data_IF_737770707189
#
_entry.id   IF_737770707189
#
_cell.length_a   1.000
_cell.length_b   1.000
_cell.length_c   1.000
_cell.angle_alpha   90.00
_cell.angle_beta   90.00
_cell.angle_gamma   90.00
#
_symmetry.space_group_name_H-M   'P 1'
#
loop_
_entity.id
_entity.type
_entity.pdbx_description
1 polymer ?
#
# COMPACT_ATOMS: atom_id res chain seq x y z
N UNK A 1 -20.40 2.37 28.41
CA UNK A 1 -21.75 3.30 28.12
C UNK A 1 -22.88 2.21 27.73
N UNK A 2 -23.45 1.41 28.97
CA UNK A 2 -23.87 0.23 28.72
C UNK A 2 -25.66 0.55 27.90
N UNK A 3 -25.97 2.51 27.51
CA UNK A 3 -27.30 2.14 26.89
C UNK A 3 -27.46 2.02 25.85
N UNK A 4 -25.75 2.53 25.14
CA UNK A 4 -25.31 2.74 23.71
C UNK A 4 -26.03 4.17 23.32
N UNK A 5 -25.73 4.10 22.06
CA UNK A 5 -26.46 5.77 21.28
C UNK A 5 -28.09 5.62 20.54
N UNK A 6 -28.55 6.48 20.87
CA UNK A 6 -29.95 6.42 20.82
C UNK A 6 -29.73 7.98 20.15
N UNK A 7 -30.58 7.65 19.31
CA UNK A 7 -30.58 9.09 18.14
C UNK A 7 -32.43 9.33 17.38
N UNK A 8 -32.94 8.40 18.28
CA UNK A 8 -34.44 8.54 17.93
C UNK A 8 -35.95 8.70 19.20
N UNK A 9 -34.88 8.44 20.38
CA UNK A 9 -35.90 9.56 21.51
C UNK A 9 -34.86 10.95 21.45
N UNK A 10 -36.44 11.51 22.86
CA UNK A 10 -36.22 12.91 23.43
C UNK A 10 -35.12 12.45 24.49
N UNK A 11 -34.78 13.68 24.59
CA UNK A 11 -33.57 13.76 26.05
C UNK A 11 -34.26 13.43 27.28
N UNK A 12 -35.68 13.95 27.40
CA UNK A 12 -36.24 14.28 28.33
C UNK A 12 -36.57 12.34 28.97
N UNK A 13 -36.85 11.67 27.79
CA UNK A 13 -37.37 9.77 27.92
C UNK A 13 -35.70 8.90 27.99
N UNK A 14 -34.78 9.84 28.20
CA UNK A 14 -33.43 8.98 27.94
C UNK A 14 -33.18 8.59 29.60
N UNK A 15 -32.69 7.12 29.40
CA UNK A 15 -32.43 6.25 30.49
C UNK A 15 -30.68 6.96 30.90
N UNK A 16 -30.40 6.21 32.31
CA UNK A 16 -28.93 6.11 32.61
C UNK A 16 -28.41 5.56 31.87
N UNK A 17 -27.53 5.95 31.44
CA UNK A 17 -26.31 5.09 30.84
C UNK A 17 -26.46 5.43 28.79
N UNK A 18 -27.73 5.84 28.60
CA UNK A 18 -27.67 6.26 27.11
C UNK A 18 -27.09 7.61 26.29
N UNK A 19 -27.09 7.84 25.57
CA UNK A 19 -25.93 8.81 25.15
C UNK A 19 -26.85 9.36 23.71
N UNK A 20 -27.27 10.87 23.31
CA UNK A 20 -27.44 10.97 22.00
C UNK A 20 -25.71 11.31 20.88
N UNK A 21 -24.85 11.17 21.28
CA UNK A 21 -23.80 11.80 20.78
C UNK A 21 -22.59 11.14 21.59
N UNK A 22 -21.42 10.47 20.78
CA UNK A 22 -20.45 9.42 21.73
C UNK A 22 -19.29 10.03 20.74
N UNK A 23 -18.39 10.47 21.73
CA UNK A 23 -17.10 11.00 21.03
C UNK A 23 -16.19 10.21 21.08
N UNK A 24 -15.43 9.45 20.29
CA UNK A 24 -14.34 8.78 20.66
C UNK A 24 -14.49 7.64 21.84
N UNK A 25 -15.41 7.21 21.23
CA UNK A 25 -15.72 5.61 21.80
C UNK A 25 -16.03 4.82 20.69
N UNK A 26 -16.11 3.47 20.78
CA UNK A 26 -16.16 2.58 19.89
C UNK A 26 -17.22 1.16 20.65
N UNK A 27 -18.02 0.60 19.57
CA UNK A 27 -18.47 -0.69 20.39
C UNK A 27 -17.69 -1.44 21.22
N UNK A 28 -18.06 -1.82 22.12
CA UNK A 28 -17.81 -2.99 23.22
C UNK A 28 -18.09 -4.85 22.09
N UNK A 29 -16.87 -5.40 22.57
CA UNK A 29 -17.51 -7.12 22.53
C UNK A 29 -18.84 -7.55 23.53
N UNK A 30 -18.28 -6.73 24.66
CA UNK A 30 -19.56 -7.31 25.80
C UNK A 30 -20.52 -6.72 25.90
N UNK A 31 -20.92 -5.73 24.90
CA UNK A 31 -22.33 -4.86 24.53
C UNK A 31 -22.00 -3.61 25.24
N UNK A 32 -23.04 -2.39 24.59
CA UNK A 32 -22.38 -1.00 24.41
C UNK A 32 -21.29 -0.64 24.13
N UNK A 33 -20.62 0.76 24.74
CA UNK A 33 -19.74 1.67 23.90
C UNK A 33 -18.78 1.41 25.05
N UNK A 34 -17.45 1.78 24.37
CA UNK A 34 -15.99 1.58 25.02
C UNK A 34 -15.35 3.05 24.92
N UNK A 35 -14.90 3.69 25.56
CA UNK A 35 -13.93 5.12 24.96
C UNK A 35 -12.82 4.13 24.22
N UNK A 36 -12.38 4.81 23.14
CA UNK A 36 -11.41 3.97 22.48
C UNK A 36 -9.73 4.43 23.87
N UNK A 37 -8.73 3.57 23.43
CA UNK A 37 -7.77 3.76 23.62
C UNK A 37 -6.90 5.17 23.54
N UNK A 38 -6.21 5.56 23.87
CA UNK A 38 -5.39 6.96 23.28
C UNK A 38 -3.83 5.85 22.65
N UNK A 39 -3.62 6.90 21.81
CA UNK A 39 -2.80 6.41 20.78
C UNK A 39 -1.10 7.78 21.11
N UNK A 40 0.06 6.88 20.43
CA UNK A 40 1.33 7.29 20.82
C UNK A 40 2.12 7.37 19.82
N UNK A 41 2.42 8.03 19.43
CA UNK A 41 3.23 7.92 17.95
C UNK A 41 3.72 6.92 18.08
N UNK A 42 3.86 5.91 16.74
CA UNK A 42 4.69 4.97 16.48
C UNK A 42 6.29 5.31 16.44
N UNK A 43 6.50 6.10 15.83
CA UNK A 43 7.73 6.97 16.03
C UNK A 43 8.23 8.49 16.25
N UNK A 44 8.62 8.99 17.39
CA UNK A 44 8.36 10.52 17.70
C UNK A 44 8.95 11.37 17.06
N UNK A 45 9.76 11.05 16.41
CA UNK A 45 9.95 12.17 15.14
C UNK A 45 8.92 12.47 13.70
N UNK A 46 9.15 13.06 12.99
CA UNK A 46 8.47 13.45 11.74
C UNK A 46 8.96 12.89 10.75
N UNK A 47 8.00 12.22 9.81
CA UNK A 47 8.97 11.59 8.22
C UNK A 47 9.92 13.19 7.93
N UNK A 48 10.86 12.89 7.48
CA UNK A 48 11.82 14.03 7.19
C UNK A 48 11.13 14.36 5.67
N UNK A 49 11.55 15.65 5.22
CA UNK A 49 11.21 16.04 3.77
C UNK A 49 12.50 16.97 3.55
N UNK A 50 12.94 16.99 1.93
CA UNK A 50 13.22 18.11 1.64
C UNK A 50 12.17 19.01 1.09
N UNK A 51 12.97 20.45 1.12
CA UNK A 51 12.08 21.78 1.20
C UNK A 51 11.68 21.83 -0.38
N UNK A 52 10.53 22.00 -0.83
CA UNK A 52 9.99 22.31 -1.95
C UNK A 52 9.17 21.10 -2.57
N UNK A 53 9.44 19.91 -2.09
CA UNK A 53 8.73 19.14 -2.50
C UNK A 53 7.20 18.57 -1.44
N UNK A 54 6.02 17.95 -1.74
CA UNK A 54 4.82 18.03 -0.78
C UNK A 54 4.77 17.72 0.31
N UNK A 55 3.89 18.26 1.20
CA UNK A 55 4.03 18.13 3.09
C UNK A 55 3.78 16.54 2.77
N UNK A 56 2.77 15.87 1.81
CA UNK A 56 2.33 14.55 2.03
C UNK A 56 3.40 13.07 2.11
N UNK A 57 2.74 12.40 3.29
CA UNK A 57 3.21 11.25 2.91
C UNK A 57 2.38 10.74 2.20
N UNK A 58 3.50 9.64 1.02
CA UNK A 58 3.13 9.28 0.21
C UNK A 58 2.67 8.13 0.24
N UNK A 59 3.87 7.35 1.00
CA UNK A 59 3.15 5.55 1.37
C UNK A 59 3.93 5.57 2.87
N UNK A 60 2.83 4.47 3.69
CA UNK A 60 3.34 4.09 4.55
C UNK A 60 3.18 2.42 4.63
N UNK A 61 3.95 1.64 5.26
CA UNK A 61 4.02 0.20 5.12
C UNK A 61 4.90 -0.35 5.90
N UNK A 62 4.60 -1.86 6.42
CA UNK A 62 5.11 -2.39 7.93
C UNK A 62 6.32 -3.54 7.03
N UNK A 63 7.38 -3.42 7.24
CA UNK A 63 8.37 -4.24 6.56
C UNK A 63 9.70 -4.49 7.22
N UNK A 64 10.19 -5.71 7.36
CA UNK A 64 11.31 -6.32 8.52
C UNK A 64 11.42 -5.08 9.68
N UNK A 65 10.19 -5.85 10.46
CA UNK A 65 9.79 -4.85 11.28
C UNK A 65 10.05 -3.51 11.97
N UNK A 66 10.53 -2.97 10.83
CA UNK A 66 10.43 -1.63 10.74
C UNK A 66 8.70 -1.23 10.11
N UNK A 67 8.56 0.24 10.24
CA UNK A 67 8.08 1.19 9.10
C UNK A 67 8.74 1.92 8.18
N UNK A 68 8.57 1.82 7.22
CA UNK A 68 8.28 2.35 5.74
C UNK A 68 7.45 3.16 4.94
N UNK A 69 8.21 4.62 5.38
CA UNK A 69 7.62 6.10 4.29
C UNK A 69 8.18 6.54 3.10
N UNK A 70 6.94 6.50 2.39
CA UNK A 70 7.91 7.67 1.35
C UNK A 70 7.07 9.12 1.77
N UNK A 71 7.94 10.01 1.26
CA UNK A 71 7.58 11.53 1.67
C UNK A 71 8.62 12.67 0.50
N UNK A 72 8.28 13.37 -0.64
CA UNK A 72 8.81 13.60 -1.60
C UNK A 72 9.56 13.34 -2.26
N UNK A 73 10.84 13.05 -2.29
CA UNK A 73 11.74 12.48 -3.44
C UNK A 73 12.44 11.35 -2.87
N UNK A 74 12.43 10.89 -1.50
CA UNK A 74 13.05 9.78 -0.71
C UNK A 74 12.04 8.77 -0.25
N UNK A 75 12.36 7.94 0.08
CA UNK A 75 12.17 6.50 0.81
C UNK A 75 12.74 6.59 1.83
N UNK A 76 12.03 6.71 3.15
CA UNK A 76 12.39 6.44 4.85
C UNK A 76 12.32 4.98 5.17
N UNK A 77 12.92 4.66 6.35
CA UNK A 77 12.62 3.51 7.23
C UNK A 77 13.10 4.16 8.72
N UNK A 78 12.27 3.44 9.42
CA UNK A 78 11.90 3.90 11.35
C UNK A 78 11.96 2.39 11.83
N UNK A 79 12.64 2.26 12.99
CA UNK A 79 12.68 1.42 14.25
C UNK A 79 11.12 1.38 14.80
N UNK A 80 10.20 0.59 15.04
CA UNK A 80 9.13 0.85 16.66
C UNK A 80 9.43 1.76 17.65
N UNK A 81 9.11 2.65 18.28
CA UNK A 81 9.88 3.51 19.25
C UNK A 81 11.15 4.46 19.13
N UNK A 82 11.14 3.97 17.34
CA UNK A 82 12.52 4.98 17.23
C UNK A 82 12.07 6.50 17.34
N UNK A 83 13.49 7.58 17.38
CA UNK A 83 13.74 8.68 17.46
C UNK A 83 14.04 9.57 16.07
N UNK A 84 14.33 8.80 15.11
CA UNK A 84 14.87 9.00 13.65
C UNK A 84 14.00 8.47 12.58
N UNK A 85 14.85 8.54 11.33
CA UNK A 85 14.27 8.50 10.35
C UNK A 85 15.64 7.99 9.72
N UNK A 86 15.74 6.81 8.54
CA UNK A 86 16.77 6.56 8.19
C UNK A 86 16.33 6.79 6.55
N UNK A 87 17.19 7.43 5.51
CA UNK A 87 16.37 7.14 4.22
C UNK A 87 17.06 6.25 3.64
N UNK A 88 16.68 5.03 2.87
CA UNK A 88 16.18 4.16 2.28
C UNK A 88 16.38 4.57 0.52
N UNK A 89 16.04 4.85 0.70
CA UNK A 89 16.07 5.91 -0.93
C UNK A 89 15.78 6.95 -1.24
N UNK A 90 16.57 7.50 -2.31
CA UNK A 90 16.49 9.14 -2.57
C UNK A 90 16.56 9.58 -4.10
N UNK A 91 16.43 10.77 -4.23
CA UNK A 91 16.79 11.12 -5.81
C UNK A 91 15.67 10.91 -6.48
N UNK A 92 14.38 10.43 -6.27
CA UNK A 92 13.39 9.97 -7.13
C UNK A 92 12.41 11.00 -7.73
N UNK A 93 11.81 10.84 -8.80
CA UNK A 93 10.77 12.48 -8.99
C UNK A 93 9.66 11.77 -8.09
N UNK A 94 9.46 13.23 -7.47
CA UNK A 94 8.17 13.76 -6.97
C UNK A 94 7.09 13.25 -7.85
N UNK A 95 6.50 12.28 -6.69
CA UNK A 95 5.40 11.63 -7.84
C UNK A 95 3.70 11.65 -6.90
N UNK A 96 3.22 10.81 -7.20
CA UNK A 96 1.40 10.90 -6.89
C UNK A 96 1.74 9.99 -5.66
N UNK A 97 0.87 9.38 -4.97
CA UNK A 97 1.01 8.33 -4.15
C UNK A 97 1.91 6.41 -4.11
N UNK A 98 1.97 6.18 -3.62
CA UNK A 98 2.90 5.07 -3.72
C UNK A 98 2.40 3.47 -3.79
N UNK A 99 1.68 2.58 -4.47
CA UNK A 99 1.43 1.04 -4.03
C UNK A 99 2.56 0.21 -3.76
N UNK A 100 2.95 -0.20 -2.86
CA UNK A 100 3.56 -1.13 -2.82
C UNK A 100 2.89 -2.82 -2.79
N UNK A 101 3.98 -4.64 -2.27
CA UNK A 101 3.49 -5.74 -2.04
C UNK A 101 4.67 -5.79 -1.68
N UNK A 102 4.68 -7.00 -0.44
CA UNK A 102 5.30 -7.66 0.29
C UNK A 102 5.60 -8.94 -0.37
N UNK A 103 6.65 -10.10 -1.04
CA UNK A 103 6.78 -10.69 -1.20
C UNK A 103 7.74 -11.36 -0.91
N UNK A 104 7.79 -13.18 -1.47
CA UNK A 104 8.89 -14.52 -0.93
C UNK A 104 8.77 -15.04 -2.10
N UNK A 105 9.57 -14.55 -3.42
CA UNK A 105 9.87 -15.45 -4.61
C UNK A 105 10.96 -16.60 -4.22
N UNK A 106 12.10 -16.13 -3.40
CA UNK A 106 13.18 -17.55 -3.48
C UNK A 106 14.14 -17.31 -2.28
N UNK A 107 13.15 -17.33 -1.49
CA UNK A 107 12.88 -17.46 0.41
C UNK A 107 13.32 -16.17 1.22
N UNK A 108 13.71 -15.24 0.45
CA UNK A 108 13.57 -14.11 1.22
C UNK A 108 12.70 -13.40 0.92
N UNK A 109 12.15 -12.59 2.03
CA UNK A 109 11.54 -11.03 1.81
C UNK A 109 12.04 -10.07 1.89
N UNK A 110 10.96 -9.72 0.34
CA UNK A 110 11.19 -8.36 -0.28
C UNK A 110 10.42 -7.57 -0.01
N UNK A 111 9.92 -6.16 -0.35
CA UNK A 111 8.93 -5.18 -0.40
C UNK A 111 9.33 -4.53 -1.72
N UNK A 112 8.24 -4.44 -2.66
CA UNK A 112 8.18 -3.86 -3.80
C UNK A 112 7.41 -2.91 -3.39
N UNK A 113 8.05 -1.44 -3.89
CA UNK A 113 7.30 -0.20 -4.22
C UNK A 113 7.35 0.50 -5.74
N UNK A 114 6.07 1.01 -6.20
CA UNK A 114 5.99 1.61 -7.25
C UNK A 114 5.18 3.06 -7.20
N UNK A 115 5.35 4.02 -8.27
CA UNK A 115 4.64 5.40 -7.36
C UNK A 115 4.13 6.28 -9.05
N UNK A 116 4.19 5.15 -9.96
CA UNK A 116 3.45 5.90 -11.62
C UNK A 116 4.49 6.50 -12.24
N UNK A 117 5.80 6.90 -11.78
CA UNK A 117 6.60 7.85 -12.39
C UNK A 117 7.53 7.12 -12.37
N UNK A 118 8.72 6.43 -11.32
CA UNK A 118 10.18 5.89 -11.33
C UNK A 118 9.58 4.53 -11.65
N UNK A 119 10.94 3.81 -11.87
CA UNK A 119 11.03 2.52 -11.96
C UNK A 119 10.84 1.69 -10.52
N UNK A 120 10.62 0.79 -10.89
CA UNK A 120 9.33 -0.09 -9.61
C UNK A 120 10.91 -0.23 -8.66
N UNK A 121 11.04 -0.12 -6.94
CA UNK A 121 12.28 -0.27 -6.22
C UNK A 121 11.65 -1.50 -5.63
N UNK A 122 12.98 -2.52 -5.03
CA UNK A 122 12.86 -3.38 -4.48
C UNK A 122 13.56 -3.47 -3.06
N UNK A 123 13.60 -3.67 -2.55
CA UNK A 123 14.31 -3.40 -0.76
C UNK A 123 13.89 -4.92 -0.27
N UNK A 124 15.36 -5.27 0.11
CA UNK A 124 15.16 -6.91 0.89
C UNK A 124 15.33 -5.86 2.22
N UNK A 125 15.08 -7.40 3.37
CA UNK A 125 15.56 -7.29 4.76
C UNK A 125 16.48 -6.28 5.88
N UNK A 126 17.13 -6.08 4.76
CA UNK A 126 18.78 -4.96 5.07
C UNK A 126 18.25 -3.55 4.46
N UNK A 127 17.48 -3.48 4.21
CA UNK A 127 16.65 -2.13 3.02
C UNK A 127 17.46 -2.31 2.04
N UNK A 128 18.36 -2.58 1.53
CA UNK A 128 19.27 -2.11 0.11
C UNK A 128 18.05 -2.42 -0.64
N UNK A 129 18.44 -1.30 -1.26
CA UNK A 129 17.49 -1.09 -2.70
C UNK A 129 17.71 -1.28 -4.19
N UNK A 130 17.08 -2.03 -5.18
CA UNK A 130 17.30 -2.35 -6.07
C UNK A 130 16.45 -2.26 -7.35
N UNK A 131 16.34 -0.82 -8.22
CA UNK A 131 15.64 -0.73 -8.65
C UNK A 131 15.19 -2.06 -10.23
N UNK A 132 14.22 -2.21 -10.77
CA UNK A 132 13.32 -3.24 -11.62
C UNK A 132 14.32 -2.59 -12.82
N UNK A 133 15.13 -3.09 -13.91
CA UNK A 133 15.59 -2.58 -15.31
C UNK A 133 14.48 -2.63 -16.17
N UNK A 134 13.34 -3.16 -16.12
CA UNK A 134 12.48 -3.70 -17.25
C UNK A 134 11.67 -2.06 -17.83
N UNK A 135 12.34 -1.35 -18.61
CA UNK A 135 11.68 -0.16 -19.40
C UNK A 135 10.10 -0.67 -19.58
N UNK A 136 9.19 -1.63 -19.68
CA UNK A 136 8.14 -2.36 -19.85
C UNK A 136 7.28 -2.28 -18.43
N UNK A 137 7.41 -2.04 -17.11
CA UNK A 137 7.34 -1.49 -15.94
C UNK A 137 7.62 -0.40 -15.20
N UNK A 138 8.77 0.57 -16.07
CA UNK A 138 8.76 1.71 -15.14
C UNK A 138 7.75 2.80 -15.49
N UNK A 139 7.35 3.35 -14.43
CA UNK A 139 5.68 4.33 -14.21
C UNK A 139 4.96 3.69 -14.13
N UNK A 140 4.43 2.11 -13.84
CA UNK A 140 3.47 1.38 -13.07
C UNK A 140 2.96 2.02 -12.02
N UNK A 141 1.97 2.16 -12.15
CA UNK A 141 1.37 2.98 -10.16
C UNK A 141 0.55 2.03 -9.42
N UNK A 142 0.34 0.60 -9.82
CA UNK A 142 0.11 -0.35 -9.44
C UNK A 142 0.73 -1.90 -9.62
N UNK A 143 0.72 -2.40 -8.48
CA UNK A 143 1.64 -3.69 -8.30
C UNK A 143 1.32 -5.17 -7.15
N UNK A 144 1.45 -6.13 -7.84
CA UNK A 144 1.38 -7.06 -7.00
C UNK A 144 1.55 -8.35 -7.25
N UNK A 145 1.82 -9.22 -6.19
CA UNK A 145 2.28 -10.76 -6.71
C UNK A 145 0.98 -11.31 -6.82
N UNK A 146 1.15 -12.62 -7.68
CA UNK A 146 0.17 -13.30 -8.16
C UNK A 146 0.84 -14.88 -8.50
N UNK A 147 0.71 -16.15 -8.30
CA UNK A 147 0.96 -17.13 -8.46
C UNK A 147 2.41 -17.26 -9.16
N UNK A 148 2.98 -16.99 -8.03
CA UNK A 148 4.65 -16.71 -8.12
C UNK A 148 5.55 -15.35 -9.40
N UNK A 149 4.27 -14.78 -9.64
CA UNK A 149 4.29 -13.64 -10.87
C UNK A 149 4.30 -12.24 -10.19
N UNK A 150 5.05 -11.47 -10.63
CA UNK A 150 5.10 -10.35 -10.33
C UNK A 150 4.16 -9.12 -11.06
N UNK A 151 2.99 -8.72 -10.76
CA UNK A 151 1.99 -8.11 -11.90
C UNK A 151 1.83 -6.62 -12.01
N UNK A 152 2.05 -5.87 -12.90
CA UNK A 152 2.55 -4.84 -12.58
C UNK A 152 1.26 -3.72 -13.95
N UNK A 153 0.76 -2.58 -13.38
CA UNK A 153 -0.28 -2.06 -14.22
C UNK A 153 -0.36 -0.61 -14.01
N UNK A 154 -1.14 0.19 -14.60
CA UNK A 154 -0.94 1.74 -14.78
C UNK A 154 -0.56 2.09 -15.05
N UNK A 155 0.59 2.24 -15.71
CA UNK A 155 1.54 2.79 -16.73
C UNK A 155 0.95 4.17 -16.91
N UNK A 156 1.15 5.13 -17.45
CA UNK A 156 0.60 6.51 -18.12
C UNK A 156 0.68 6.04 -19.87
N UNK A 157 1.20 5.48 -20.26
CA UNK A 157 1.24 4.77 -21.55
C UNK A 157 0.39 3.85 -22.05
N UNK A 158 0.25 3.28 -21.22
CA UNK A 158 -0.11 2.10 -21.15
C UNK A 158 -1.39 1.37 -20.31
N UNK A 159 -2.79 2.33 -20.28
CA UNK A 159 -3.46 2.29 -19.23
C UNK A 159 -3.87 1.26 -19.33
N UNK A 160 -4.17 0.19 -20.42
CA UNK A 160 -4.97 -0.92 -20.01
C UNK A 160 -4.24 -2.06 -20.38
N UNK A 161 -2.95 -2.14 -19.79
CA UNK A 161 -2.14 -3.31 -19.87
C UNK A 161 -1.75 -3.28 -18.67
N UNK A 162 -1.79 -5.36 -18.49
CA UNK A 162 -0.85 -5.79 -16.99
C UNK A 162 -0.01 -6.49 -17.93
N UNK A 163 1.54 -5.75 -16.95
CA UNK A 163 2.68 -6.70 -17.34
C UNK A 163 3.13 -7.85 -16.13
N UNK A 164 3.70 -8.82 -16.35
CA UNK A 164 3.65 -9.86 -15.88
C UNK A 164 5.44 -10.44 -15.90
N UNK A 165 5.81 -10.39 -14.85
CA UNK A 165 7.51 -10.64 -14.10
C UNK A 165 7.71 -12.19 -15.21
N UNK A 166 8.47 -12.90 -15.15
CA UNK A 166 8.94 -14.42 -14.82
C UNK A 166 8.64 -14.83 -13.24
N UNK A 167 7.91 -16.32 -13.67
CA UNK A 167 7.76 -17.04 -12.36
C UNK A 167 9.37 -16.97 -11.58
N UNK A 168 8.90 -16.61 -9.87
CA UNK A 168 9.68 -16.62 -9.42
C UNK A 168 11.05 -15.23 -9.13
N UNK A 169 10.64 -14.74 -10.40
CA UNK A 169 11.73 -13.26 -10.87
C UNK A 169 10.83 -12.13 -10.83
N UNK A 170 10.93 -11.17 -10.27
CA UNK A 170 10.42 -9.81 -10.04
C UNK A 170 11.19 -9.02 -11.23
N UNK A 171 12.04 -8.67 -11.50
CA UNK A 171 12.95 -8.03 -12.69
C UNK A 171 13.52 -9.03 -13.93
N UNK A 172 12.67 -10.32 -13.98
CA UNK A 172 12.86 -11.33 -15.16
C UNK A 172 11.48 -10.79 -15.73
N UNK A 173 11.91 -10.55 -17.39
CA UNK A 173 10.90 -10.11 -18.73
C UNK A 173 10.92 -11.19 -19.89
N UNK A 174 11.46 -12.08 -19.86
CA UNK A 174 11.82 -12.92 -21.02
C UNK A 174 10.44 -13.21 -21.54
N UNK A 175 9.98 -13.23 -22.23
CA UNK A 175 8.56 -14.10 -22.78
C UNK A 175 9.02 -15.66 -22.82
N UNK A 176 10.18 -16.17 -23.10
CA UNK A 176 10.27 -17.55 -23.58
C UNK A 176 10.48 -18.07 -22.08
N UNK A 177 10.83 -17.12 -20.94
CA UNK A 177 10.69 -17.73 -19.80
C UNK A 177 9.60 -17.70 -18.66
N UNK A 178 8.32 -17.22 -19.66
CA UNK A 178 7.16 -17.02 -18.87
C UNK A 178 6.62 -15.59 -18.62
N UNK A 179 7.68 -14.59 -19.13
CA UNK A 179 7.07 -12.93 -18.74
C UNK A 179 5.72 -12.96 -19.67
N UNK A 180 5.11 -11.46 -19.59
CA UNK A 180 3.99 -11.55 -20.60
C UNK A 180 3.27 -10.27 -19.72
N UNK A 181 2.62 -9.83 -21.03
CA UNK A 181 1.24 -9.07 -20.76
C UNK A 181 -0.21 -9.58 -21.12
N UNK A 182 -0.86 -8.97 -20.54
CA UNK A 182 -2.78 -8.71 -20.31
C UNK A 182 -3.07 -7.34 -21.11
N UNK A 183 -3.95 -7.39 -21.87
CA UNK A 183 -5.14 -6.02 -22.27
C UNK A 183 -5.76 -6.52 -22.08
N UNK A 184 -6.89 -5.82 -21.63
CA UNK A 184 -8.17 -5.43 -21.07
C UNK A 184 -8.45 -4.10 -21.87
N UNK A 185 -9.64 -4.14 -22.17
CA UNK A 185 -10.63 -2.78 -22.87
C UNK A 185 -11.19 -1.57 -21.94
N UNK A 186 -10.52 -1.45 -20.99
CA UNK A 186 -10.18 -0.29 -20.14
C UNK A 186 -9.25 0.27 -19.16
N UNK A 187 -9.37 1.13 -18.89
CA UNK A 187 -8.23 1.84 -17.95
C UNK A 187 -8.18 1.15 -16.78
N UNK A 188 -6.86 0.50 -16.31
CA UNK A 188 -6.65 -0.05 -15.20
C UNK A 188 -6.89 1.15 -14.04
N UNK A 189 -7.11 0.72 -12.76
CA UNK A 189 -7.28 2.01 -11.73
C UNK A 189 -6.61 1.06 -10.63
N UNK A 190 -6.39 -0.58 -10.05
CA UNK A 190 -6.34 -0.95 -9.24
C UNK A 190 -6.04 -2.61 -9.42
N UNK A 191 -5.18 -3.55 -8.88
CA UNK A 191 -5.26 -4.73 -9.01
C UNK A 191 -5.33 -5.03 -7.45
N UNK A 192 -5.89 -6.81 -7.15
CA UNK A 192 -5.79 -6.88 -5.77
C UNK A 192 -5.86 -8.22 -5.92
N UNK A 193 -5.18 -8.97 -4.88
CA UNK A 193 -5.53 -10.83 -4.71
C UNK A 193 -6.56 -11.04 -4.01
N UNK A 194 -7.28 -11.97 -4.47
CA UNK A 194 -8.15 -12.43 -3.12
C UNK A 194 -8.82 -13.86 -3.49
N UNK A 195 -8.49 -14.51 -2.40
CA UNK A 195 -8.69 -16.02 -2.83
C UNK A 195 -8.76 -16.61 -4.20
N UNK A 196 -6.92 -16.70 -4.29
CA UNK A 196 -6.64 -17.67 -5.28
C UNK A 196 -6.60 -16.81 -6.63
N UNK A 197 -7.50 -15.57 -6.82
CA UNK A 197 -7.96 -14.83 -8.31
C UNK A 197 -7.13 -13.41 -7.87
N UNK A 198 -6.34 -13.18 -9.15
CA UNK A 198 -6.42 -11.73 -9.48
C UNK A 198 -7.28 -10.65 -10.10
N UNK A 199 -7.64 -9.87 -9.19
CA UNK A 199 -8.86 -8.54 -10.05
C UNK A 199 -8.14 -7.86 -10.52
N UNK A 200 -8.70 -7.66 -11.39
CA UNK A 200 -8.03 -5.81 -12.62
C UNK A 200 -8.94 -5.21 -12.53
N UNK A 201 -9.05 -4.20 -11.21
CA UNK A 201 -10.14 -3.20 -11.47
C UNK A 201 -9.87 -1.77 -12.20
N UNK A 202 -10.75 -1.97 -13.72
CA UNK A 202 -11.10 -0.86 -14.23
C UNK A 202 -12.10 0.13 -13.88
N UNK A 203 -11.64 1.59 -14.73
CA UNK A 203 -12.74 2.41 -14.58
C UNK A 203 -14.24 2.28 -14.47
N UNK A 204 -15.08 0.70 -15.57
CA UNK A 204 -15.88 0.86 -15.39
C UNK A 204 -16.67 -0.61 -15.64
N UNK A 205 -15.28 -1.44 -15.27
CA UNK A 205 -15.03 -3.08 -15.12
C UNK A 205 -14.29 -3.77 -14.47
N UNK A 206 -14.42 -5.14 -13.76
CA UNK A 206 -13.89 -5.66 -12.93
C UNK A 206 -13.38 -6.60 -13.86
N UNK A 207 -12.22 -7.41 -14.28
CA UNK A 207 -11.78 -8.20 -14.90
C UNK A 207 -11.02 -9.45 -13.61
N UNK A 208 -11.49 -10.83 -14.11
CA UNK A 208 -10.85 -11.63 -12.84
C UNK A 208 -9.74 -13.10 -13.69
N UNK A 209 -8.66 -12.93 -13.53
CA UNK A 209 -7.59 -13.41 -13.83
C UNK A 209 -7.63 -14.71 -12.58
N UNK A 210 -7.82 -15.86 -13.15
CA UNK A 210 -7.82 -16.97 -11.88
C UNK A 210 -6.74 -18.27 -12.93
N UNK A 211 -6.00 -18.73 -12.16
CA UNK A 211 -4.79 -19.64 -12.04
C UNK A 211 -5.08 -21.23 -11.42
#
# INVERSE_FOLDING_TARGET
CEGGLVLNQSTFIMKPGQALELTNFEPDIDGGYKRINGFSKYVSAIVPFTSNQGEEVLMVASFADKVVAARGTSIFQATPAGSSWTSIDSGRTSAGKYAFERFNFDGNDKLIVVDGTNAPTVFNTSFSATDVSASAVAGSKFVTAFKNHMFYAGKATTKQEVVFSEPFDEDGFDAGDGAGSIKVDDTIVGLKVFRDNLFIFCENRIFKLGG
#
